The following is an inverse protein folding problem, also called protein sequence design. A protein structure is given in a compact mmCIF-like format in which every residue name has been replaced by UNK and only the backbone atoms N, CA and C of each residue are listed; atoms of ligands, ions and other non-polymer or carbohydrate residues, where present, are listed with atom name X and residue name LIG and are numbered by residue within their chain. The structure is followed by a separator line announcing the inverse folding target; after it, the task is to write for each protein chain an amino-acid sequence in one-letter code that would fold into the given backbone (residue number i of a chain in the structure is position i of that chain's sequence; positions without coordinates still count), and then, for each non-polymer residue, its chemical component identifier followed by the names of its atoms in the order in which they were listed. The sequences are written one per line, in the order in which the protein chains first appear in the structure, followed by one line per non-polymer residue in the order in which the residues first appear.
data_IF_704269036661
#
_entry.id   IF_704269036661
#
_cell.length_a   1.000
_cell.length_b   1.000
_cell.length_c   1.000
_cell.angle_alpha   90.00
_cell.angle_beta   90.00
_cell.angle_gamma   90.00
#
_symmetry.space_group_name_H-M   'P 1'
#
loop_
_entity.id
_entity.type
_entity.pdbx_description
1 polymer ?
#
# COMPACT_ATOMS: atom_id res chain seq x y z
N UNK A 1 3.93 0.45 -19.02
CA UNK A 1 2.45 0.72 -19.32
C UNK A 1 1.92 0.56 -17.51
N UNK A 2 1.67 -0.65 -17.48
CA UNK A 2 2.02 -1.98 -16.27
C UNK A 2 1.45 -0.60 -14.80
N UNK A 3 2.78 -0.27 -14.89
CA UNK A 3 2.95 0.73 -13.17
C UNK A 3 2.06 2.22 -13.48
N UNK A 4 1.49 2.61 -14.40
CA UNK A 4 0.97 4.18 -14.67
C UNK A 4 0.03 3.85 -14.33
N UNK A 5 -0.96 2.65 -14.37
CA UNK A 5 -2.08 2.50 -14.65
C UNK A 5 -2.76 2.08 -13.05
N UNK A 6 -1.78 1.76 -12.10
CA UNK A 6 -1.54 1.55 -10.89
C UNK A 6 -1.74 3.01 -10.01
N UNK A 7 -1.66 4.01 -10.82
CA UNK A 7 -1.90 5.41 -9.96
C UNK A 7 -3.53 6.00 -10.01
N UNK A 8 -4.19 4.97 -11.08
CA UNK A 8 -5.74 5.59 -10.78
C UNK A 8 -5.77 6.48 -11.88
N UNK A 9 -6.75 7.46 -11.81
CA UNK A 9 -7.34 8.42 -12.66
C UNK A 9 -6.97 10.02 -11.76
N UNK A 10 -6.37 10.21 -10.76
CA UNK A 10 -6.17 11.29 -9.78
C UNK A 10 -5.05 12.09 -10.64
N UNK A 11 -5.08 13.50 -10.65
CA UNK A 11 -4.02 13.90 -11.35
C UNK A 11 -2.78 13.60 -10.25
N UNK A 12 -1.46 14.18 -11.07
CA UNK A 12 -0.04 13.56 -10.32
C UNK A 12 0.31 15.02 -10.48
N UNK A 13 0.75 15.55 -8.97
CA UNK A 13 0.67 16.50 -8.66
C UNK A 13 2.44 17.13 -8.69
N UNK A 14 3.04 16.00 -8.52
CA UNK A 14 4.43 15.81 -8.25
C UNK A 14 4.87 15.00 -8.34
N UNK A 15 6.43 14.88 -9.27
CA UNK A 15 7.72 13.61 -9.15
C UNK A 15 8.70 13.96 -8.19
N UNK A 16 9.33 13.59 -7.12
CA UNK A 16 10.37 13.79 -6.26
C UNK A 16 11.32 12.35 -6.27
N UNK A 17 12.34 13.06 -5.59
CA UNK A 17 13.80 12.31 -5.77
C UNK A 17 13.22 10.97 -4.62
N UNK A 18 14.44 10.23 -4.95
CA UNK A 18 14.15 9.07 -3.56
C UNK A 18 14.66 9.76 -2.10
N UNK A 19 13.82 9.57 -1.23
CA UNK A 19 13.48 10.08 -0.14
C UNK A 19 13.59 11.40 0.26
N UNK A 20 13.39 11.97 -0.79
CA UNK A 20 13.02 13.45 -1.06
C UNK A 20 11.31 14.16 -0.07
N UNK A 21 11.88 14.89 0.83
CA UNK A 21 10.29 15.62 2.07
C UNK A 21 9.26 15.76 0.91
N UNK A 22 8.00 14.98 0.77
CA UNK A 22 6.86 15.38 0.10
C UNK A 22 6.37 17.18 0.44
N UNK A 23 6.10 17.76 -0.19
CA UNK A 23 5.92 19.27 0.07
C UNK A 23 4.50 19.56 -0.45
N UNK A 24 4.05 18.48 -1.03
CA UNK A 24 2.40 18.92 -2.01
C UNK A 24 1.23 18.01 -1.38
N UNK A 25 0.71 18.22 -1.58
CA UNK A 25 -0.98 17.19 -1.46
C UNK A 25 -1.27 16.84 -2.53
N UNK A 26 -1.89 15.88 -2.47
CA UNK A 26 -2.27 15.15 -4.33
C UNK A 26 -1.34 13.66 -4.41
N UNK A 27 -1.37 13.55 -5.55
CA UNK A 27 -1.35 12.41 -6.09
C UNK A 27 0.58 12.22 -6.31
N UNK A 28 1.36 11.90 -5.64
CA UNK A 28 3.16 12.34 -6.14
C UNK A 28 3.56 10.83 -6.27
N UNK A 29 4.61 11.12 -7.23
CA UNK A 29 5.17 9.83 -7.28
C UNK A 29 6.76 9.92 -6.79
N UNK A 30 7.26 9.11 -6.49
CA UNK A 30 9.08 9.12 -5.34
C UNK A 30 9.54 8.04 -6.56
N UNK A 31 10.46 8.67 -7.56
CA UNK A 31 11.35 7.96 -8.15
C UNK A 31 12.52 7.05 -7.18
N UNK A 32 12.22 5.69 -7.04
CA UNK A 32 12.89 4.75 -6.49
C UNK A 32 13.28 3.57 -6.99
N UNK A 33 14.02 2.70 -6.27
CA UNK A 33 14.47 1.75 -6.41
C UNK A 33 13.26 0.67 -6.60
N UNK A 34 13.31 -0.24 -7.52
CA UNK A 34 11.75 -1.80 -7.21
C UNK A 34 11.82 -2.37 -6.33
N UNK A 35 13.23 -2.87 -5.84
CA UNK A 35 13.39 -3.36 -3.95
C UNK A 35 12.75 -3.14 -2.94
N UNK A 36 11.38 -4.13 -2.37
CA UNK A 36 10.94 -3.90 -1.54
C UNK A 36 11.10 -2.79 -0.50
N UNK A 37 12.13 -3.05 0.43
CA UNK A 37 12.70 -2.48 1.94
C UNK A 37 13.35 -1.22 1.21
N UNK A 38 14.14 -1.28 0.06
CA UNK A 38 14.48 0.11 -0.20
C UNK A 38 13.60 1.09 -0.72
N UNK A 39 12.44 0.64 -1.74
CA UNK A 39 11.51 1.13 -2.27
C UNK A 39 10.86 2.12 -0.32
N UNK A 40 10.28 1.31 0.31
CA UNK A 40 9.30 1.82 1.37
C UNK A 40 10.18 2.38 2.18
N UNK A 41 11.59 2.40 2.45
CA UNK A 41 12.28 3.43 3.30
C UNK A 41 12.28 4.55 3.06
N UNK A 42 12.67 4.28 1.52
CA UNK A 42 12.51 5.94 0.83
C UNK A 42 11.24 6.66 0.51
N UNK A 43 10.40 6.37 0.81
CA UNK A 43 8.63 6.52 0.97
C UNK A 43 8.84 7.17 2.56
N UNK A 44 9.02 6.44 3.10
CA UNK A 44 8.80 6.48 4.70
C UNK A 44 9.72 7.53 5.61
N UNK A 45 10.87 8.18 4.60
CA UNK A 45 11.80 8.82 4.96
C UNK A 45 10.99 10.23 4.29
N UNK A 46 10.05 10.04 3.51
CA UNK A 46 9.50 11.10 2.39
C UNK A 46 8.46 11.82 3.03
N UNK A 47 8.32 11.07 4.29
CA UNK A 47 6.79 11.51 5.15
C UNK A 47 5.72 10.70 5.18
N UNK A 48 5.71 9.36 4.43
CA UNK A 48 5.04 8.44 4.40
C UNK A 48 4.46 7.95 5.96
N UNK A 49 3.55 8.20 6.44
CA UNK A 49 2.70 7.34 7.57
C UNK A 49 2.28 6.03 7.71
N UNK A 50 1.58 5.90 7.08
CA UNK A 50 1.16 4.41 6.26
C UNK A 50 1.88 3.89 5.20
N UNK A 51 1.60 2.60 4.96
CA UNK A 51 2.12 2.05 3.63
C UNK A 51 1.19 0.90 3.71
N UNK A 52 0.62 1.25 2.07
CA UNK A 52 -0.61 0.33 1.56
C UNK A 52 0.71 -1.02 0.81
N UNK A 53 0.86 -2.12 1.24
CA UNK A 53 1.78 -2.91 0.26
C UNK A 53 1.09 -3.89 -0.61
N UNK A 54 1.02 -4.10 -1.69
CA UNK A 54 0.36 -4.92 -2.47
C UNK A 54 0.90 -5.68 -3.64
N UNK A 55 1.28 -7.17 -3.38
CA UNK A 55 1.77 -8.19 -3.78
C UNK A 55 0.53 -9.05 -4.68
N UNK A 56 1.53 -9.74 -5.49
CA UNK A 56 1.02 -11.26 -6.53
C UNK A 56 1.38 -12.01 -6.05
N UNK A 57 2.72 -11.90 -5.53
CA UNK A 57 3.80 -13.66 -5.48
C UNK A 57 4.10 -13.38 -4.11
N UNK A 58 3.67 -12.42 -2.85
CA UNK A 58 3.57 -12.61 -1.59
C UNK A 58 4.95 -11.70 -1.47
N UNK A 59 5.13 -11.63 -0.36
CA UNK A 59 6.03 -11.09 0.23
C UNK A 59 5.97 -10.73 1.87
N UNK A 60 7.30 -10.88 2.76
CA UNK A 60 7.44 -11.14 4.13
C UNK A 60 7.68 -9.82 4.58
N UNK A 61 7.94 -8.68 3.48
CA UNK A 61 8.10 -7.28 4.53
C UNK A 61 7.60 -6.62 4.79
N UNK A 62 8.06 -6.26 5.96
CA UNK A 62 6.86 -5.40 6.22
C UNK A 62 7.63 -3.85 7.17
N UNK A 63 7.23 -2.99 7.19
CA UNK A 63 8.03 -1.84 7.54
C UNK A 63 7.74 -1.24 9.35
N UNK A 64 8.36 -1.54 10.09
CA UNK A 64 8.06 -1.55 11.66
C UNK A 64 8.19 -0.06 12.30
N UNK A 65 8.69 1.17 11.38
CA UNK A 65 8.59 2.34 11.68
C UNK A 65 7.42 2.71 11.51
N UNK A 66 6.15 2.26 10.51
CA UNK A 66 5.02 2.90 9.62
C UNK A 66 4.13 1.55 9.99
N UNK A 67 2.37 1.67 10.10
CA UNK A 67 1.82 0.91 9.85
C UNK A 67 1.75 0.53 8.88
N UNK A 68 1.68 -0.95 7.94
CA UNK A 68 2.20 -1.44 6.82
C UNK A 68 0.50 -2.98 7.06
N UNK A 69 -0.59 -1.74 5.21
CA UNK A 69 -1.19 -2.99 5.42
C UNK A 69 -0.55 -4.00 4.34
N UNK A 70 -1.09 -5.17 4.39
CA UNK A 70 -0.35 -5.95 3.03
C UNK A 70 -1.70 -6.49 2.31
N UNK A 71 -1.64 -6.26 0.98
CA UNK A 71 -2.72 -6.78 0.25
C UNK A 71 -2.76 -7.37 -0.74
N UNK A 72 -3.00 -8.65 -0.92
CA UNK A 72 -2.76 -9.61 -1.41
C UNK A 72 -3.97 -9.42 -3.30
N UNK A 73 -3.22 -9.76 -4.18
CA UNK A 73 -3.68 -9.93 -5.41
C UNK A 73 -4.43 -10.72 -5.59
N UNK A 74 -4.64 -11.74 -5.35
CA UNK A 74 -5.45 -12.62 -5.97
C UNK A 74 -4.87 -13.93 -4.74
N UNK A 75 -6.43 -14.55 -4.44
CA UNK A 75 -7.05 -15.32 -3.74
C UNK A 75 -6.02 -16.82 -3.09
N UNK A 76 -5.67 -17.49 -4.31
CA UNK A 76 -4.57 -18.44 -4.50
C UNK A 76 -3.08 -17.85 -3.19
N UNK A 77 -2.72 -16.92 -3.51
CA UNK A 77 -1.71 -16.60 -2.69
C UNK A 77 -2.28 -16.08 -0.96
N UNK A 78 -3.16 -15.39 -0.99
CA UNK A 78 -3.94 -14.76 0.17
C UNK A 78 -4.06 -16.21 1.33
N UNK A 79 -4.21 -17.06 1.06
CA UNK A 79 -4.68 -18.62 1.46
C UNK A 79 -3.13 -18.98 1.83
N UNK A 80 -2.78 -19.17 1.03
CA UNK A 80 -1.09 -19.98 1.30
C UNK A 80 -0.01 -18.82 2.30
N UNK A 81 -0.56 -17.54 2.58
CA UNK A 81 0.04 -16.63 3.09
C UNK A 81 -0.20 -15.65 4.50
N UNK A 82 -1.53 -16.26 4.93
CA UNK A 82 -2.65 -15.90 5.84
C UNK A 82 -1.75 -15.17 6.67
N UNK A 83 -0.92 -15.66 7.63
CA UNK A 83 -0.16 -14.85 8.51
C UNK A 83 0.72 -13.34 8.12
N UNK A 84 0.99 -13.37 6.96
CA UNK A 84 2.16 -12.33 6.19
C UNK A 84 0.86 -11.38 5.46
N UNK A 85 -0.14 -11.54 5.14
CA UNK A 85 -1.22 -10.81 4.36
C UNK A 85 -2.56 -10.48 5.42
N UNK A 86 -2.92 -9.43 5.32
CA UNK A 86 -3.70 -8.82 5.81
C UNK A 86 -5.06 -8.67 5.21
N UNK A 87 -5.19 -8.31 3.91
CA UNK A 87 -6.50 -8.25 3.30
C UNK A 87 -6.32 -9.23 1.36
N UNK A 88 -7.28 -9.92 1.15
CA UNK A 88 -7.38 -10.51 0.39
C UNK A 88 -8.39 -9.50 -0.99
N UNK A 89 -7.37 -9.25 -1.58
CA UNK A 89 -8.17 -8.47 -2.90
C UNK A 89 -7.98 -9.05 -4.21
N UNK A 90 -8.09 -10.38 -3.89
CA UNK A 90 -7.95 -11.44 -5.10
C UNK A 90 -9.72 -11.88 -4.85
N UNK A 91 -10.69 -11.46 -3.82
CA UNK A 91 -12.03 -11.42 -4.24
C UNK A 91 -12.67 -10.77 -5.40
N UNK A 92 -11.77 -9.76 -5.55
CA UNK A 92 -12.06 -8.54 -6.47
C UNK A 92 -12.42 -9.88 -8.25
N UNK A 93 -11.50 -10.42 -8.28
CA UNK A 93 -10.69 -11.31 -9.76
C UNK A 93 -12.17 -12.69 -9.38
N UNK A 94 -11.82 -13.18 -8.26
CA UNK A 94 -13.38 -14.03 -7.92
C UNK A 94 -14.43 -14.11 -8.25
N UNK A 95 -14.46 -12.54 -7.87
CA UNK A 95 -15.92 -11.93 -8.36
C UNK A 95 -17.19 -12.08 -6.95
N UNK A 96 -16.44 -11.96 -5.84
CA UNK A 96 -17.54 -12.27 -4.72
C UNK A 96 -16.92 -11.09 -4.35
N UNK A 97 -16.50 -10.28 -4.27
CA UNK A 97 -16.85 -8.44 -4.25
C UNK A 97 -16.22 -7.53 -5.30
N UNK A 98 -16.52 -6.43 -5.52
CA UNK A 98 -16.43 -5.52 -6.78
C UNK A 98 -15.01 -4.46 -6.10
N UNK A 99 -14.58 -3.47 -6.63
CA UNK A 99 -13.26 -2.79 -6.64
C UNK A 99 -14.48 -1.76 -5.68
N UNK A 100 -15.35 -1.20 -5.50
CA UNK A 100 -15.45 0.20 -4.41
C UNK A 100 -15.97 -0.32 -3.34
N UNK A 101 -16.03 -1.71 -3.04
CA UNK A 101 -16.77 -2.27 -2.13
C UNK A 101 -15.34 -2.56 -1.63
N UNK A 102 -14.19 -3.44 -1.91
CA UNK A 102 -13.00 -3.74 -1.53
C UNK A 102 -11.70 -2.20 -1.39
N UNK A 103 -11.99 -0.91 -1.86
CA UNK A 103 -11.76 0.05 -1.83
C UNK A 103 -12.47 0.68 -0.47
N UNK A 104 -13.36 0.44 -0.50
CA UNK A 104 -13.85 0.92 0.62
C UNK A 104 -13.60 0.07 2.54
N UNK A 105 -13.19 -1.07 2.23
CA UNK A 105 -12.74 -2.11 3.06
C UNK A 105 -11.11 -2.04 3.51
N UNK A 106 -10.22 -1.43 2.55
CA UNK A 106 -9.09 -1.11 2.33
C UNK A 106 -8.93 0.22 3.28
N UNK A 107 -9.61 1.30 2.95
CA UNK A 107 -9.82 2.17 3.71
C UNK A 107 -10.10 2.47 5.21
N UNK A 108 -11.35 1.65 5.51
CA UNK A 108 -11.43 1.48 6.84
C UNK A 108 -9.98 0.94 8.13
N UNK A 109 -9.57 -0.08 6.79
CA UNK A 109 -8.46 -1.03 7.70
C UNK A 109 -7.18 0.06 7.96
N UNK A 110 -7.17 1.16 6.67
CA UNK A 110 -5.98 2.10 6.88
C UNK A 110 -6.29 2.73 7.76
N UNK A 111 -7.76 3.48 8.09
CA UNK A 111 -8.08 4.75 9.41
C UNK A 111 -8.26 4.01 10.75
N UNK A 112 -8.94 2.42 10.66
CA UNK A 112 -8.73 1.41 12.30
C UNK A 112 -7.10 1.31 12.47
N UNK A 113 -6.29 1.07 11.69
CA UNK A 113 -4.56 0.79 11.97
C UNK A 113 -4.25 2.44 12.47
N UNK A 114 -4.15 2.86 11.82
CA UNK A 114 -3.82 4.71 12.39
C UNK A 114 -4.71 4.79 13.24
N UNK A 115 -5.71 5.00 14.01
CA UNK A 115 -6.09 4.91 15.23
C UNK A 115 -6.03 4.42 16.23
N UNK A 116 -5.39 3.18 16.32
CA UNK A 116 -5.30 2.18 17.11
C UNK A 116 -4.11 2.43 17.59
N UNK A 117 -2.47 3.20 16.42
CA UNK A 117 -1.43 3.85 17.06
C UNK A 117 -1.14 5.04 17.89
N UNK A 118 -2.21 5.94 17.28
CA UNK A 118 -2.11 7.10 18.31
C UNK A 118 -2.79 6.77 19.56
N UNK A 119 -3.56 6.27 19.81
CA UNK A 119 -4.57 5.59 21.39
C UNK A 119 -3.80 5.02 22.22
N UNK A 120 -2.76 4.45 21.58
CA UNK A 120 -1.44 3.72 22.37
C UNK A 120 -0.29 4.26 23.27
N UNK A 121 -0.51 5.81 22.91
CA UNK A 121 0.50 6.55 23.25
C UNK A 121 -0.06 7.44 24.95
#
# INVERSE_FOLDING_TARGET
MGAIAKGGTSELVDVIQYAEPIKTKGLVFMDSPGYDPVSVTGQVASGANVVCFTTGRGSVFGCKPVPSLKLATNSSMFFRMTEDMDLNCGEIIDGTTDVQEMGSIIFQNIFSNYLWRINKK
#
